data_IF_970741352116
#
_entry.id   IF_970741352116
#
_cell.length_a   1.000
_cell.length_b   1.000
_cell.length_c   1.000
_cell.angle_alpha   90.00
_cell.angle_beta   90.00
_cell.angle_gamma   90.00
#
_symmetry.space_group_name_H-M   'P 1'
#
loop_
_entity.id
_entity.type
_entity.pdbx_description
1 polymer ?
#
# COMPACT_ATOMS: atom_id res chain seq x y z
N UNK A 1 -13.33 -8.46 8.16
CA UNK A 1 -14.44 -7.75 7.24
C UNK A 1 -14.45 -6.77 7.07
N UNK A 2 -14.25 -6.21 5.79
CA UNK A 2 -14.26 -4.34 5.24
C UNK A 2 -14.87 -4.20 4.58
N UNK A 3 -15.54 -3.20 4.06
CA UNK A 3 -16.34 -2.86 3.16
C UNK A 3 -15.28 -2.24 2.15
N UNK A 4 -16.14 -2.73 0.29
CA UNK A 4 -14.89 -2.95 -1.07
C UNK A 4 -15.14 -1.29 -1.40
N UNK A 5 -14.02 -1.02 -1.61
CA UNK A 5 -13.72 0.23 -1.83
C UNK A 5 -12.45 0.00 -3.48
N UNK A 6 -13.29 0.95 -4.59
CA UNK A 6 -12.71 0.69 -5.50
C UNK A 6 -12.62 2.46 -6.21
N UNK A 7 -11.34 2.70 -6.39
CA UNK A 7 -10.69 4.18 -6.99
C UNK A 7 -11.43 5.43 -5.82
N UNK A 8 -11.59 4.95 -4.76
CA UNK A 8 -11.77 5.85 -3.51
C UNK A 8 -13.40 5.85 -2.64
N UNK A 9 -14.48 4.78 -3.89
CA UNK A 9 -15.36 4.88 -3.89
C UNK A 9 -15.46 3.38 -2.98
N UNK A 10 -16.89 3.46 -2.13
CA UNK A 10 -17.36 2.43 -1.75
C UNK A 10 -18.53 1.50 -2.88
N UNK A 11 -18.21 0.07 -3.00
CA UNK A 11 -18.63 -0.55 -3.92
C UNK A 11 -20.49 -0.71 -3.65
N UNK A 12 -21.59 -0.68 -4.14
CA UNK A 12 -22.42 -1.20 -3.63
C UNK A 12 -22.44 -2.81 -4.23
N UNK A 13 -23.74 -3.34 -3.27
CA UNK A 13 -23.51 -4.99 -3.29
C UNK A 13 -24.99 -5.03 -4.26
N UNK A 14 -25.81 -3.92 -4.88
CA UNK A 14 -26.71 -4.50 -6.00
C UNK A 14 -28.54 -4.49 -5.61
N UNK A 15 -28.15 -4.68 -3.75
CA UNK A 15 -29.37 -5.06 -3.12
C UNK A 15 -29.78 -4.35 -2.27
N UNK A 16 -28.96 -3.00 -2.56
CA UNK A 16 -29.69 -1.36 -1.74
C UNK A 16 -28.08 -1.54 -0.76
N UNK A 17 -27.48 -2.28 -0.22
CA UNK A 17 -25.96 -2.58 0.79
C UNK A 17 -25.08 -1.89 0.02
N UNK A 18 -23.66 -1.68 0.98
CA UNK A 18 -22.54 -2.09 0.54
C UNK A 18 -22.02 -3.74 0.56
N UNK A 19 -21.00 -3.76 -0.71
CA UNK A 19 -20.17 -5.04 -1.06
C UNK A 19 -19.17 -4.97 0.04
N UNK A 20 -19.06 -6.06 0.37
CA UNK A 20 -17.83 -6.54 1.57
C UNK A 20 -17.12 -7.20 1.36
N UNK A 21 -15.41 -7.42 2.18
CA UNK A 21 -14.67 -8.27 1.44
C UNK A 21 -13.68 -8.42 2.87
N UNK A 22 -13.49 -10.13 2.63
CA UNK A 22 -12.87 -10.33 3.67
C UNK A 22 -11.59 -11.12 3.18
N UNK A 23 -10.66 -11.69 4.21
CA UNK A 23 -9.29 -12.40 3.77
C UNK A 23 -8.02 -11.53 3.43
N UNK A 24 -7.82 -12.38 2.51
CA UNK A 24 -6.74 -11.46 1.66
C UNK A 24 -7.06 -10.56 0.64
N UNK A 25 -8.64 -10.55 0.61
CA UNK A 25 -8.98 -8.84 -1.03
C UNK A 25 -9.12 -7.91 0.56
N UNK A 26 -9.51 -8.24 1.60
CA UNK A 26 -9.71 -6.93 2.33
C UNK A 26 -8.24 -6.89 2.78
N UNK A 27 -7.22 -7.62 2.83
CA UNK A 27 -5.83 -7.16 3.31
C UNK A 27 -5.05 -6.65 2.30
N UNK A 28 -5.13 -6.55 1.21
CA UNK A 28 -4.69 -6.35 -0.29
C UNK A 28 -5.31 -4.88 -0.18
N UNK A 29 -6.46 -4.72 -0.11
CA UNK A 29 -7.31 -3.17 0.11
C UNK A 29 -6.70 -2.57 1.45
N UNK A 30 -6.59 -3.01 2.20
CA UNK A 30 -5.89 -1.52 3.28
C UNK A 30 -4.33 -2.22 3.29
N UNK A 31 -3.49 -2.34 2.42
CA UNK A 31 -2.53 -2.74 2.07
C UNK A 31 -1.83 -1.27 1.23
N UNK A 32 -3.22 -1.62 0.35
CA UNK A 32 -3.07 -0.65 -0.58
C UNK A 32 -3.64 1.06 -0.59
N UNK A 33 -4.59 1.18 0.78
CA UNK A 33 -4.90 2.00 1.26
C UNK A 33 -3.72 2.87 2.37
N UNK A 34 -3.11 2.21 2.76
CA UNK A 34 -2.27 2.67 3.85
C UNK A 34 -0.43 2.85 2.77
N UNK A 35 -0.18 2.17 1.83
CA UNK A 35 0.56 2.93 0.93
C UNK A 35 0.41 3.77 0.15
N UNK A 36 -0.50 3.99 -0.46
CA UNK A 36 -1.00 5.11 -1.17
C UNK A 36 -1.45 6.31 -0.54
N UNK A 37 -1.81 6.16 0.73
CA UNK A 37 -2.35 7.70 1.52
C UNK A 37 -1.06 8.14 1.80
N UNK A 38 -0.98 9.97 1.62
CA UNK A 38 0.21 10.25 2.60
C UNK A 38 0.37 10.23 3.83
N UNK A 39 1.60 9.91 4.19
CA UNK A 39 2.04 9.92 5.79
C UNK A 39 1.93 11.33 6.13
N UNK A 40 0.88 11.68 7.43
CA UNK A 40 1.25 13.11 7.74
C UNK A 40 -0.33 13.80 7.16
N UNK A 41 -0.92 13.39 6.66
CA UNK A 41 -2.09 14.21 5.42
C UNK A 41 -3.44 13.99 6.18
N UNK A 42 -3.43 13.77 7.45
CA UNK A 42 -4.78 13.42 8.31
C UNK A 42 -4.52 13.42 9.47
N UNK A 43 -4.71 14.79 9.91
CA UNK A 43 -4.48 15.85 11.39
C UNK A 43 -4.57 14.91 12.93
N UNK A 44 -5.97 13.61 12.62
CA UNK A 44 -6.04 13.09 13.81
C UNK A 44 -5.37 11.46 13.72
N UNK A 45 -4.82 10.82 12.39
CA UNK A 45 -3.87 9.90 12.14
C UNK A 45 -2.72 10.04 11.81
N UNK A 46 -1.92 10.95 11.82
CA UNK A 46 -0.61 11.56 11.43
C UNK A 46 0.46 10.41 10.92
N UNK A 47 0.28 9.06 11.76
CA UNK A 47 1.02 7.78 11.34
C UNK A 47 0.22 7.25 10.24
N UNK A 48 -0.75 7.59 9.87
CA UNK A 48 -1.35 6.60 8.70
C UNK A 48 -0.72 7.09 7.47
N UNK A 49 -0.53 5.95 6.42
CA UNK A 49 -0.06 6.18 5.21
C UNK A 49 1.75 6.02 4.95
N UNK A 50 2.04 6.37 3.95
CA UNK A 50 3.41 6.09 3.59
C UNK A 50 4.12 7.31 3.13
N UNK A 51 5.60 7.13 3.29
CA UNK A 51 5.89 8.19 2.64
C UNK A 51 6.48 7.99 1.43
N UNK A 52 5.94 7.32 0.72
CA UNK A 52 6.38 6.87 -0.60
C UNK A 52 6.91 7.54 -1.37
N UNK A 53 6.03 8.93 -1.56
CA UNK A 53 6.03 10.53 -1.95
C UNK A 53 7.17 11.02 -2.50
N UNK A 54 7.69 11.10 -1.68
CA UNK A 54 9.38 11.41 -1.20
C UNK A 54 10.27 10.35 -2.01
N UNK A 55 10.02 9.59 -2.43
CA UNK A 55 11.15 8.46 -3.09
C UNK A 55 11.63 9.26 -4.57
N UNK A 56 10.62 10.22 -5.08
CA UNK A 56 11.14 11.18 -6.30
C UNK A 56 12.51 12.24 -5.80
N UNK A 57 12.77 12.55 -4.73
CA UNK A 57 14.11 13.01 -3.74
C UNK A 57 14.96 12.61 -3.36
N UNK A 58 14.97 11.21 -3.09
CA UNK A 58 16.17 9.93 -2.79
C UNK A 58 17.10 10.10 -4.06
N UNK A 59 18.46 9.76 -2.94
CA UNK A 59 19.38 9.07 -4.31
C UNK A 59 19.32 8.24 -5.05
N UNK A 60 20.10 7.46 -6.12
CA UNK A 60 19.54 6.51 -7.21
C UNK A 60 19.97 5.23 -6.20
N UNK A 61 20.91 5.20 -5.39
CA UNK A 61 21.68 4.18 -4.46
C UNK A 61 21.00 4.42 -3.13
N UNK A 62 20.08 5.23 -2.59
CA UNK A 62 19.34 4.88 -1.70
C UNK A 62 18.23 4.52 -1.66
N UNK A 63 17.51 4.97 -2.84
CA UNK A 63 16.42 5.24 -3.19
C UNK A 63 15.45 3.26 -2.72
N UNK A 64 16.09 2.56 -3.19
CA UNK A 64 15.31 0.79 -2.89
C UNK A 64 14.99 0.87 -1.20
N UNK A 65 16.68 0.99 -0.66
CA UNK A 65 16.25 1.34 0.69
C UNK A 65 15.43 2.00 1.91
N UNK A 66 15.45 3.23 0.93
CA UNK A 66 14.22 4.04 1.17
C UNK A 66 12.79 3.73 1.15
N UNK A 67 12.71 3.14 0.14
CA UNK A 67 11.06 2.82 -0.36
C UNK A 67 11.21 1.12 0.48
N UNK A 68 12.07 0.38 0.81
CA UNK A 68 11.29 -0.53 1.88
C UNK A 68 11.37 -0.26 3.33
N UNK A 69 12.45 1.05 3.66
CA UNK A 69 11.82 1.63 4.96
C UNK A 69 10.34 2.06 4.83
N UNK A 70 10.14 2.97 3.98
CA UNK A 70 8.84 3.70 4.20
C UNK A 70 7.46 2.75 3.55
N UNK A 71 7.48 1.66 3.23
CA UNK A 71 6.37 0.59 3.20
C UNK A 71 6.78 -0.35 4.87
N UNK A 72 7.82 -0.38 5.23
CA UNK A 72 7.59 -1.12 6.46
C UNK A 72 7.30 -0.26 7.32
N UNK A 73 7.61 0.63 7.52
CA UNK A 73 6.77 1.97 8.35
C UNK A 73 5.62 1.70 8.16
N UNK A 74 4.47 2.04 6.99
CA UNK A 74 3.31 2.25 6.36
C UNK A 74 2.32 1.07 7.30
N UNK A 75 3.55 -0.38 7.21
CA UNK A 75 2.23 -1.81 7.35
C UNK A 75 2.98 -2.06 8.84
N UNK A 76 3.68 -1.24 9.12
CA UNK A 76 4.50 -1.79 10.90
C UNK A 76 2.88 -1.75 11.98
N UNK A 77 1.59 -1.67 11.20
CA UNK A 77 0.70 -1.92 12.69
C UNK A 77 -0.29 -2.97 11.75
N UNK A 78 0.01 -3.71 10.30
CA UNK A 78 -1.02 -4.75 9.81
C UNK A 78 -0.09 -6.17 10.80
N UNK A 79 -1.11 -6.53 11.40
CA UNK A 79 -0.57 -7.81 12.35
C UNK A 79 -0.39 -8.84 11.24
N UNK A 80 -0.20 -9.75 11.02
CA UNK A 80 0.22 -11.03 10.21
C UNK A 80 0.95 -10.91 9.12
N UNK A 81 1.51 -9.29 9.02
CA UNK A 81 1.82 -8.99 7.08
C UNK A 81 3.50 -8.54 7.89
N UNK A 82 4.22 -8.95 6.98
CA UNK A 82 5.38 -8.47 6.77
C UNK A 82 6.64 -8.22 5.19
N UNK A 83 6.98 -7.25 5.58
CA UNK A 83 7.62 -6.64 4.44
C UNK A 83 8.94 -7.61 3.99
N UNK A 84 8.58 -8.43 2.52
CA UNK A 84 10.37 -8.69 2.31
C UNK A 84 10.99 -8.32 1.92
N UNK A 85 10.84 -7.96 0.78
CA UNK A 85 11.10 -6.69 -0.54
C UNK A 85 10.88 -6.06 -1.25
N UNK A 86 11.50 -4.70 -1.76
CA UNK A 86 10.90 -4.24 -2.50
C UNK A 86 11.47 -4.11 -4.05
N UNK A 87 10.68 -4.47 -5.09
CA UNK A 87 11.32 -3.93 -6.28
C UNK A 87 11.12 -2.03 -6.67
N UNK A 88 11.72 -2.02 -7.47
CA UNK A 88 11.84 -0.35 -7.98
C UNK A 88 11.87 -0.62 -9.54
N UNK A 89 10.88 0.34 -9.96
CA UNK A 89 10.96 0.21 -11.58
C UNK A 89 10.15 1.79 -12.54
N UNK A 90 9.82 1.10 -13.85
CA UNK A 90 8.81 2.23 -13.89
C UNK A 90 7.66 1.64 -14.77
N UNK A 91 6.68 1.99 -14.69
CA UNK A 91 5.56 2.12 -15.56
C UNK A 91 5.95 2.35 -17.08
N UNK A 92 4.85 2.09 -18.04
CA UNK A 92 5.09 2.81 -19.47
C UNK A 92 5.03 4.21 -19.69
N UNK A 93 4.43 5.04 -18.90
CA UNK A 93 4.41 6.01 -18.73
C UNK A 93 5.79 6.85 -18.12
N UNK A 94 6.73 6.48 -17.72
CA UNK A 94 7.72 6.49 -16.80
C UNK A 94 8.19 6.90 -15.50
N UNK A 95 6.41 6.69 -15.05
CA UNK A 95 6.53 7.01 -13.46
C UNK A 95 6.90 6.07 -12.96
N UNK A 96 7.59 6.26 -11.74
CA UNK A 96 7.92 5.60 -10.71
C UNK A 96 6.84 4.28 -10.18
N UNK A 97 7.53 3.03 -10.73
CA UNK A 97 6.33 1.73 -9.81
C UNK A 97 7.26 1.22 -8.35
N UNK A 98 6.68 0.52 -7.67
CA UNK A 98 7.00 -0.05 -6.83
C UNK A 98 6.38 -1.47 -6.63
N UNK A 99 7.11 -2.49 -7.01
CA UNK A 99 6.36 -3.99 -6.29
C UNK A 99 6.78 -4.37 -5.08
N UNK A 100 5.99 -4.21 -3.83
CA UNK A 100 5.66 -4.55 -2.30
C UNK A 100 5.97 -6.40 -2.26
N UNK A 101 7.17 -6.55 -1.71
CA UNK A 101 6.71 -8.12 -1.77
C UNK A 101 6.50 -8.28 0.16
N UNK A 102 5.50 -9.22 0.12
CA UNK A 102 4.82 -9.47 1.25
C UNK A 102 4.86 -10.67 1.81
N UNK A 103 4.76 -10.97 2.91
CA UNK A 103 4.83 -12.71 3.80
C UNK A 103 3.25 -12.01 4.56
N UNK A 104 2.31 -12.88 4.09
CA UNK A 104 1.09 -12.99 5.10
C UNK A 104 0.27 -14.24 5.53
N UNK A 105 0.68 -14.47 7.00
CA UNK A 105 0.21 -15.86 6.95
C UNK A 105 0.94 -17.17 6.69
N UNK A 106 1.96 -16.86 6.20
CA UNK A 106 2.95 -17.47 5.49
C UNK A 106 2.70 -17.92 3.94
N UNK A 107 1.65 -17.08 3.26
CA UNK A 107 2.16 -16.89 1.93
C UNK A 107 2.49 -16.05 1.24
N UNK A 108 3.20 -15.64 0.10
CA UNK A 108 3.51 -14.66 -0.44
C UNK A 108 2.94 -13.79 -1.27
N UNK A 109 2.74 -12.60 -1.29
CA UNK A 109 1.57 -11.58 -1.79
C UNK A 109 2.69 -10.25 -2.33
N UNK A 110 2.60 -9.97 -3.76
CA UNK A 110 3.46 -9.06 -4.25
C UNK A 110 2.29 -8.09 -4.66
N UNK A 111 2.22 -6.86 -3.91
CA UNK A 111 1.82 -5.58 -4.28
C UNK A 111 1.91 -4.58 -5.54
N UNK A 112 1.72 -4.45 -6.25
CA UNK A 112 2.19 -3.52 -7.44
C UNK A 112 1.62 -1.98 -7.24
N UNK A 113 1.86 -0.89 -7.24
CA UNK A 113 1.98 0.36 -6.59
C UNK A 113 2.77 0.69 -7.91
N UNK A 114 1.54 2.46 -8.39
CA UNK A 114 2.78 3.77 -9.14
C UNK A 114 2.36 4.45 -7.77
N UNK A 115 3.91 5.16 -8.16
CA UNK A 115 4.07 6.17 -6.79
C UNK A 115 3.66 7.46 -7.58
N UNK A 116 3.25 8.40 -6.61
CA UNK A 116 2.73 9.84 -7.37
C UNK A 116 3.62 10.90 -6.87
#
# INVERSE_FOLDING_TARGET
MELKIKDGDYVTDGAGGLRHVSGREALLQRVLFKLTARRGALPFLPRLGSRLYLLGGESPVGRKGAALQYVTEALSDEEDVSVTDVELGKDEQGRMNIKVHLLYGGEELKVPLTVR
#
